data_IF_390034591790
#
_entry.id   IF_390034591790
#
_cell.length_a   1.000
_cell.length_b   1.000
_cell.length_c   1.000
_cell.angle_alpha   90.00
_cell.angle_beta   90.00
_cell.angle_gamma   90.00
#
_symmetry.space_group_name_H-M   'P 1'
#
loop_
_entity.id
_entity.type
_entity.pdbx_description
1 polymer ?
#
# COMPACT_ATOMS: atom_id res chain seq x y z
N UNK A 1 11.71 19.90 -7.59
CA UNK A 1 10.73 19.86 -8.81
C UNK A 1 11.14 18.13 -9.35
N UNK A 2 10.59 17.45 -8.09
CA UNK A 2 11.09 15.78 -8.54
C UNK A 2 9.49 15.65 -9.33
N UNK A 3 10.27 15.45 -10.95
CA UNK A 3 8.89 14.41 -11.82
C UNK A 3 8.79 13.66 -11.50
N UNK A 4 7.26 13.25 -10.38
CA UNK A 4 6.90 11.89 -9.91
C UNK A 4 5.75 11.59 -11.68
N UNK A 5 6.36 10.51 -12.12
CA UNK A 5 6.08 9.81 -13.43
C UNK A 5 4.43 9.07 -12.86
N UNK A 6 4.15 9.34 -14.49
CA UNK A 6 2.69 9.23 -14.15
C UNK A 6 2.30 7.94 -14.71
N UNK A 7 1.10 7.03 -14.36
CA UNK A 7 0.90 5.68 -14.13
C UNK A 7 0.08 6.00 -15.30
N UNK A 8 0.83 4.97 -16.74
CA UNK A 8 0.15 5.36 -17.88
C UNK A 8 0.86 4.00 -18.58
N UNK A 9 0.31 2.88 -18.01
CA UNK A 9 0.33 1.57 -18.67
C UNK A 9 -0.26 0.64 -18.80
N UNK A 10 -1.39 0.64 -20.08
CA UNK A 10 -2.40 -0.50 -20.20
C UNK A 10 -2.83 -1.77 -19.78
N UNK A 11 -3.01 -2.17 -18.92
CA UNK A 11 -3.20 -3.64 -18.65
C UNK A 11 -3.98 -3.73 -17.32
N UNK A 12 -5.69 -3.48 -17.13
CA UNK A 12 -6.62 -4.42 -16.80
C UNK A 12 -7.19 -4.25 -15.09
N UNK A 13 -7.61 -3.49 -14.17
CA UNK A 13 -7.85 -3.29 -12.99
C UNK A 13 -7.36 -3.17 -12.10
N UNK A 14 -7.35 -1.53 -11.94
CA UNK A 14 -7.87 -0.62 -11.62
C UNK A 14 -8.45 -0.73 -10.06
N UNK A 15 -8.64 0.51 -8.85
CA UNK A 15 -8.84 0.14 -7.46
C UNK A 15 -8.42 -0.67 -6.83
N UNK A 16 -7.09 -1.19 -7.56
CA UNK A 16 -6.70 -1.82 -6.25
C UNK A 16 -5.19 -1.31 -5.07
N UNK A 17 -4.70 -0.15 -5.50
CA UNK A 17 -4.06 0.53 -4.48
C UNK A 17 -4.79 0.80 -3.28
N UNK A 18 -6.11 1.30 -3.75
CA UNK A 18 -7.09 1.98 -2.68
C UNK A 18 -7.11 0.79 -1.58
N UNK A 19 -7.15 -0.57 -2.07
CA UNK A 19 -7.62 -1.03 -0.44
C UNK A 19 -5.74 -1.20 0.69
N UNK A 20 -5.05 -1.06 0.01
CA UNK A 20 -3.34 -0.73 0.90
C UNK A 20 -3.47 0.56 1.43
N UNK A 21 -4.22 1.68 0.78
CA UNK A 21 -4.17 3.04 1.15
C UNK A 21 -4.77 2.73 2.88
N UNK A 22 -6.12 2.15 2.81
CA UNK A 22 -7.17 1.99 4.07
C UNK A 22 -6.24 0.79 4.73
N UNK A 23 -5.95 -0.07 4.52
CA UNK A 23 -5.17 -0.92 5.62
C UNK A 23 -3.94 -0.69 6.06
N UNK A 24 -2.93 0.48 5.69
CA UNK A 24 -1.90 1.36 6.52
C UNK A 24 -2.53 1.91 7.90
N UNK A 25 -4.02 2.49 7.61
CA UNK A 25 -4.29 3.43 8.28
C UNK A 25 -5.48 2.14 9.54
N UNK A 26 -5.84 1.05 9.15
CA UNK A 26 -6.25 0.65 9.70
C UNK A 26 -5.34 0.33 10.82
N UNK A 27 -4.29 -0.20 10.44
CA UNK A 27 -2.89 -1.02 11.03
C UNK A 27 -2.56 0.24 12.52
N UNK A 28 -2.61 1.78 11.84
CA UNK A 28 -2.03 2.56 12.80
C UNK A 28 -3.43 2.81 13.64
N UNK A 29 -4.65 3.25 13.64
CA UNK A 29 -5.65 3.18 14.29
C UNK A 29 -5.55 1.66 15.37
N UNK A 30 -5.54 0.47 14.98
CA UNK A 30 -5.81 -0.30 15.68
C UNK A 30 -4.48 -0.48 16.92
N UNK A 31 -2.63 0.12 16.16
CA UNK A 31 -2.17 0.47 16.90
C UNK A 31 -2.29 1.61 18.28
N UNK A 32 -2.90 2.63 17.59
CA UNK A 32 -3.07 3.78 18.67
C UNK A 32 -4.43 3.53 19.48
N UNK A 33 -5.33 2.76 19.42
CA UNK A 33 -6.53 2.88 19.93
C UNK A 33 -6.56 1.62 20.11
N UNK A 34 -6.09 0.33 20.63
CA UNK A 34 -6.44 -0.58 20.37
C UNK A 34 -7.62 -1.45 19.60
N UNK A 35 -8.20 -0.84 18.60
CA UNK A 35 -9.79 -0.95 18.38
C UNK A 35 -9.17 -1.54 16.68
N UNK A 36 -9.43 -2.58 16.05
CA UNK A 36 -9.08 -3.16 14.35
C UNK A 36 -10.47 -2.83 14.23
N UNK A 37 -10.97 -2.16 13.22
CA UNK A 37 -11.83 -1.41 12.31
C UNK A 37 -11.16 -1.45 9.96
N UNK A 38 -12.26 -2.47 9.57
CA UNK A 38 -12.39 -2.51 8.58
C UNK A 38 -12.81 -1.07 7.85
N UNK A 39 -12.14 -0.19 7.28
CA UNK A 39 -12.28 0.85 6.60
C UNK A 39 -12.64 0.92 5.17
N UNK A 40 -13.45 2.04 4.77
CA UNK A 40 -13.80 1.93 3.10
C UNK A 40 -13.15 2.43 2.52
N UNK A 41 -12.33 1.34 1.53
CA UNK A 41 -11.69 1.62 0.51
C UNK A 41 -12.41 2.43 -0.71
N UNK A 42 -13.82 2.13 -1.06
CA UNK A 42 -14.56 2.63 -1.73
C UNK A 42 -14.73 4.22 -1.52
N UNK A 43 -14.83 4.62 -1.03
CA UNK A 43 -14.93 6.62 0.11
C UNK A 43 -14.17 6.24 -0.52
N UNK A 44 -12.42 6.50 -0.93
CA UNK A 44 -11.26 6.56 -1.21
C UNK A 44 -11.42 7.04 -3.03
N UNK A 45 -11.89 5.51 -3.48
CA UNK A 45 -12.32 5.40 -4.92
C UNK A 45 -13.31 6.77 -5.09
N UNK A 46 -14.28 6.71 -4.63
CA UNK A 46 -15.37 7.48 -4.74
C UNK A 46 -15.30 9.40 -4.83
N UNK A 47 -14.32 9.46 -3.70
CA UNK A 47 -14.22 10.66 -3.04
C UNK A 47 -12.85 11.13 -3.20
N UNK A 48 -11.89 10.69 -3.52
CA UNK A 48 -10.78 10.99 -4.05
C UNK A 48 -10.09 11.19 -5.35
N UNK A 49 -10.72 11.62 -5.90
CA UNK A 49 -10.67 12.14 -7.73
C UNK A 49 -10.62 14.09 -7.48
N UNK A 50 -9.58 14.37 -7.15
CA UNK A 50 -9.00 15.57 -6.70
C UNK A 50 -7.63 15.81 -6.38
N UNK A 51 -7.07 15.26 -7.90
CA UNK A 51 -5.64 15.29 -7.45
C UNK A 51 -4.57 14.37 -8.39
N UNK A 52 -3.68 13.87 -7.96
CA UNK A 52 -3.13 12.32 -8.86
C UNK A 52 -4.08 11.22 -8.34
N UNK A 53 -4.80 10.79 -7.85
CA UNK A 53 -5.89 10.00 -7.25
C UNK A 53 -7.13 10.24 -8.56
N UNK A 54 -7.08 9.30 -9.24
CA UNK A 54 -8.02 8.84 -10.53
C UNK A 54 -8.91 8.13 -10.30
N UNK A 55 -9.70 7.60 -9.14
CA UNK A 55 -10.57 6.38 -8.58
C UNK A 55 -9.68 4.97 -9.03
N UNK A 56 -10.39 4.64 -9.89
CA UNK A 56 -10.10 2.96 -10.42
C UNK A 56 -8.73 3.08 -11.23
N UNK A 57 -8.52 4.44 -11.88
CA UNK A 57 -7.13 4.62 -12.70
C UNK A 57 -6.06 4.72 -12.16
N UNK A 58 -6.35 4.55 -10.65
CA UNK A 58 -4.71 3.93 -10.08
C UNK A 58 -4.71 6.31 -9.43
N UNK A 59 -3.38 6.39 -8.58
CA UNK A 59 -3.81 6.89 -7.68
C UNK A 59 -1.94 6.74 -6.55
N UNK A 60 -1.59 7.94 -6.04
CA UNK A 60 -0.32 8.20 -4.96
C UNK A 60 -1.04 7.58 -3.72
N UNK A 61 -0.09 6.55 -2.45
CA UNK A 61 -0.59 6.53 -0.99
C UNK A 61 -0.52 7.64 -0.26
N UNK A 62 0.26 8.94 -0.36
CA UNK A 62 -0.01 10.11 -0.23
C UNK A 62 -1.13 10.93 -0.01
N UNK A 63 -1.61 10.78 -1.55
CA UNK A 63 -2.91 11.88 -1.60
C UNK A 63 -4.29 11.63 -1.00
N UNK A 64 -4.07 9.93 -0.84
CA UNK A 64 -5.09 9.19 -0.11
C UNK A 64 -5.09 9.96 1.79
N UNK A 65 -3.69 10.01 2.00
CA UNK A 65 -3.78 9.99 3.40
C UNK A 65 -3.64 12.01 3.29
N UNK A 66 -3.68 12.30 2.65
CA UNK A 66 -4.46 13.96 2.45
C UNK A 66 -5.52 14.18 2.27
N UNK A 67 -6.42 13.55 1.60
CA UNK A 67 -7.88 12.98 1.49
C UNK A 67 -8.25 12.74 2.75
N UNK A 68 -7.56 11.43 3.99
CA UNK A 68 -7.96 11.38 4.92
C UNK A 68 -8.20 12.41 5.58
N UNK A 69 -6.93 12.84 6.00
CA UNK A 69 -7.08 14.50 7.26
C UNK A 69 -7.81 15.40 6.58
N UNK A 70 -8.24 15.78 5.34
CA UNK A 70 -9.18 16.62 5.05
C UNK A 70 -10.58 16.56 5.22
N UNK A 71 -10.74 15.11 4.91
CA UNK A 71 -12.42 14.68 4.88
C UNK A 71 -12.59 14.62 6.20
N UNK A 72 -11.60 14.68 7.45
CA UNK A 72 -12.30 13.82 8.49
C UNK A 72 -11.70 12.88 8.93
N UNK A 73 -11.50 11.71 8.31
CA UNK A 73 -10.86 10.42 8.58
C UNK A 73 -11.98 9.35 7.37
N UNK A 74 -12.24 8.46 7.39
CA UNK A 74 -12.83 7.61 6.91
C UNK A 74 -13.61 6.66 7.03
N UNK A 75 -14.31 6.27 6.56
CA UNK A 75 -15.80 5.26 7.40
C UNK A 75 -15.49 4.17 7.52
N UNK A 76 -16.03 2.64 7.92
CA UNK A 76 -16.14 1.63 7.86
C UNK A 76 -16.45 0.74 6.49
N UNK A 77 -15.54 0.09 6.01
CA UNK A 77 -16.28 -0.40 4.61
C UNK A 77 -17.76 -1.20 4.94
N UNK A 78 -18.21 -1.54 6.27
CA UNK A 78 -20.17 -2.00 6.20
C UNK A 78 -20.54 -0.82 6.06
N UNK A 79 -20.14 0.58 6.29
CA UNK A 79 -21.14 1.82 5.95
C UNK A 79 -20.97 2.06 4.57
N UNK A 80 -19.98 1.42 3.63
CA UNK A 80 -19.77 1.99 2.25
C UNK A 80 -18.75 1.04 1.83
N UNK A 81 -19.49 -0.09 1.04
CA UNK A 81 -19.11 -1.14 0.89
C UNK A 81 -18.01 -0.90 -0.40
N UNK A 82 -17.39 -1.94 -1.01
CA UNK A 82 -16.31 -1.95 -2.10
C UNK A 82 -17.44 -2.54 -3.01
N UNK A 83 -16.91 -1.64 -4.18
CA UNK A 83 -18.11 -2.17 -5.80
C UNK A 83 -17.31 -2.12 -6.62
N UNK A 84 -16.34 -2.09 -6.59
CA UNK A 84 -14.73 -2.71 -7.44
C UNK A 84 -15.05 -1.56 -8.83
N UNK A 85 -15.49 -0.27 -8.57
CA UNK A 85 -15.87 0.50 -10.14
C UNK A 85 -16.15 1.85 -9.67
N UNK A 86 -16.07 2.93 -9.78
CA UNK A 86 -16.15 4.39 -9.88
C UNK A 86 -17.26 4.27 -9.45
N UNK A 87 -17.84 5.09 -8.62
CA UNK A 87 -19.05 5.84 -8.00
C UNK A 87 -19.04 7.17 -7.98
N UNK A 88 -19.93 7.57 -7.77
CA UNK A 88 -20.39 8.67 -6.92
C UNK A 88 -20.04 8.68 -5.35
N UNK A 89 -18.94 9.93 -4.96
CA UNK A 89 -19.10 10.16 -3.46
C UNK A 89 -20.14 10.53 -3.02
N UNK A 90 -20.45 9.63 -2.15
CA UNK A 90 -21.39 9.89 -0.68
C UNK A 90 -21.13 10.52 0.09
N UNK A 91 -21.71 12.07 0.41
CA UNK A 91 -21.25 12.90 1.98
C UNK A 91 -22.15 11.92 2.86
N UNK A 92 -21.68 12.29 3.80
CA UNK A 92 -22.64 12.25 5.67
C UNK A 92 -22.24 10.75 5.71
N UNK A 93 -21.14 10.15 5.51
CA UNK A 93 -20.18 8.93 6.17
C UNK A 93 -19.95 9.41 7.48
N UNK A 94 -19.81 8.59 8.78
CA UNK A 94 -19.49 9.11 9.79
C UNK A 94 -18.23 8.64 9.72
N UNK A 95 -17.44 8.89 9.99
CA UNK A 95 -15.67 8.81 10.08
C UNK A 95 -15.74 8.07 11.20
N UNK A 96 -14.56 6.43 11.18
CA UNK A 96 -14.47 5.78 12.68
C UNK A 96 -12.64 5.81 12.91
N UNK A 97 -12.11 6.02 11.91
CA UNK A 97 -10.34 6.63 11.52
C UNK A 97 -9.97 7.42 11.06
N UNK A 98 -9.48 8.21 11.39
CA UNK A 98 -9.01 9.17 11.80
C UNK A 98 -7.23 9.35 11.88
N UNK A 99 -6.77 10.47 10.82
CA UNK A 99 -5.08 10.39 11.08
C UNK A 99 -4.84 12.06 11.08
N UNK A 100 -3.66 12.25 11.60
CA UNK A 100 -3.05 13.25 11.96
C UNK A 100 -2.04 14.18 10.97
N UNK A 101 -1.40 13.18 10.36
CA UNK A 101 -0.40 13.30 9.41
C UNK A 101 -0.51 12.29 8.71
N UNK A 102 1.50 11.88 7.91
CA UNK A 102 1.77 11.26 6.96
C UNK A 102 2.97 11.76 6.84
N UNK A 103 4.30 10.93 6.79
CA UNK A 103 5.77 10.82 6.27
C UNK A 103 6.00 9.57 5.40
N UNK A 104 7.07 10.20 4.89
CA UNK A 104 7.65 9.54 3.54
C UNK A 104 8.95 9.08 4.64
N UNK A 105 9.04 7.64 3.76
CA UNK A 105 10.66 7.19 4.53
C UNK A 105 11.33 7.92 3.50
N UNK A 106 12.93 7.43 3.83
CA UNK A 106 14.30 8.21 2.56
C UNK A 106 13.92 7.11 2.06
N UNK A 107 13.70 7.94 0.36
CA UNK A 107 14.37 6.65 -0.68
C UNK A 107 15.27 6.23 -0.70
N UNK A 108 15.01 5.09 -1.36
CA UNK A 108 16.31 4.09 -1.22
C UNK A 108 17.09 3.63 -0.45
N UNK A 109 16.37 3.59 0.84
CA UNK A 109 17.07 3.09 2.04
C UNK A 109 16.12 2.34 2.79
N UNK A 110 16.44 0.84 2.57
CA UNK A 110 15.37 -0.32 3.37
C UNK A 110 16.06 -0.22 4.74
N UNK A 111 16.92 0.20 5.44
CA UNK A 111 17.69 0.57 6.54
C UNK A 111 16.56 1.27 7.64
N UNK A 112 15.92 2.88 6.84
CA UNK A 112 14.90 3.26 7.18
C UNK A 112 13.53 3.20 6.93
N UNK A 113 13.17 2.03 6.12
CA UNK A 113 11.99 1.45 5.90
C UNK A 113 11.45 0.30 7.19
N UNK A 114 12.88 -0.24 7.13
CA UNK A 114 12.94 -1.63 8.37
C UNK A 114 12.59 -0.55 9.93
N UNK A 115 12.77 0.60 9.94
CA UNK A 115 12.46 0.97 11.55
C UNK A 115 11.29 1.45 11.87
N UNK A 116 10.66 2.11 10.18
CA UNK A 116 9.48 2.55 10.18
C UNK A 116 8.48 1.52 10.19
N UNK A 117 8.80 0.16 9.55
CA UNK A 117 8.10 -0.98 9.81
C UNK A 117 7.78 -1.71 10.93
N UNK A 118 8.99 -1.60 11.85
CA UNK A 118 9.30 -2.48 13.43
C UNK A 118 8.11 -1.32 13.96
N UNK A 119 7.18 -0.30 13.79
CA UNK A 119 6.70 0.05 14.39
C UNK A 119 5.24 0.06 14.07
N UNK A 120 5.21 0.11 12.53
CA UNK A 120 3.26 0.07 11.93
C UNK A 120 3.49 -0.38 10.40
N UNK A 121 2.55 -0.55 10.03
CA UNK A 121 2.35 -1.04 8.16
C UNK A 121 3.27 0.14 7.97
N UNK A 122 3.57 0.17 6.39
CA UNK A 122 4.07 1.07 5.59
C UNK A 122 3.58 1.35 4.20
N UNK A 123 2.64 1.28 3.77
CA UNK A 123 2.80 1.57 2.27
C UNK A 123 3.90 1.67 0.98
N UNK A 124 3.87 0.54 0.18
CA UNK A 124 5.07 0.68 -0.66
C UNK A 124 4.74 0.70 -2.24
N UNK A 125 5.27 1.41 -3.23
CA UNK A 125 4.92 0.85 -4.16
C UNK A 125 6.13 -0.02 -4.64
N UNK A 126 5.73 -1.28 -6.04
CA UNK A 126 6.61 -2.40 -6.44
C UNK A 126 6.40 -1.77 -7.98
N UNK A 127 7.03 -2.82 -8.76
CA UNK A 127 6.74 -2.78 -10.16
C UNK A 127 6.39 -4.78 -10.13
N UNK A 128 4.64 -4.64 -9.83
CA UNK A 128 3.33 -5.76 -9.77
C UNK A 128 3.24 -6.09 -11.44
N UNK A 129 3.98 -5.43 -12.43
CA UNK A 129 4.01 -5.51 -14.09
C UNK A 129 5.01 -6.87 -13.99
N UNK A 130 5.82 -7.27 -13.32
CA UNK A 130 6.80 -8.23 -13.82
C UNK A 130 6.39 -9.96 -13.27
N UNK A 131 7.15 -10.91 -14.03
CA UNK A 131 6.23 -12.18 -14.11
C UNK A 131 6.97 -12.37 -13.01
N UNK A 132 7.84 -11.83 -12.43
CA UNK A 132 8.63 -12.72 -10.94
C UNK A 132 7.39 -12.35 -9.96
N UNK A 133 6.61 -11.37 -9.83
CA UNK A 133 5.89 -10.84 -9.00
C UNK A 133 4.30 -11.33 -9.10
N UNK A 134 3.91 -11.24 -10.41
CA UNK A 134 2.56 -12.04 -10.92
C UNK A 134 2.64 -13.34 -10.36
N UNK A 135 3.54 -14.53 -10.74
CA UNK A 135 3.50 -15.90 -10.82
C UNK A 135 3.62 -15.78 -9.49
N UNK A 136 4.03 -15.15 -8.05
CA UNK A 136 4.33 -15.65 -6.93
C UNK A 136 3.69 -16.62 -6.47
N UNK A 137 4.10 -17.84 -5.69
CA UNK A 137 2.60 -18.65 -5.29
C UNK A 137 3.89 -19.37 -3.74
N UNK A 138 4.95 -18.72 -3.40
CA UNK A 138 5.26 -18.98 -1.87
C UNK A 138 7.03 -18.90 -2.13
N UNK A 139 7.53 -19.04 -0.08
CA UNK A 139 8.65 -19.12 -0.73
C UNK A 139 9.17 -17.54 -0.27
N UNK A 140 10.54 -17.53 -0.28
CA UNK A 140 11.09 -16.25 -0.07
C UNK A 140 11.65 -15.60 -1.96
N UNK A 141 10.78 -14.47 -2.21
CA UNK A 141 11.01 -14.37 -3.61
C UNK A 141 12.22 -13.60 -4.03
N UNK A 142 13.06 -14.18 -4.92
CA UNK A 142 14.46 -13.95 -4.71
C UNK A 142 14.35 -13.74 -6.56
N UNK A 143 15.70 -13.13 -6.70
CA UNK A 143 16.30 -13.05 -8.76
C UNK A 143 15.69 -11.41 -8.75
N UNK A 144 15.59 -11.23 -10.30
CA UNK A 144 15.31 -9.85 -11.13
C UNK A 144 13.82 -9.54 -10.90
N UNK A 145 13.35 -8.42 -10.58
CA UNK A 145 12.23 -7.71 -10.39
C UNK A 145 12.49 -5.83 -11.15
N UNK A 146 12.02 -5.63 -12.07
CA UNK A 146 11.95 -4.33 -12.37
C UNK A 146 11.66 -3.51 -11.42
N UNK A 147 11.50 -1.88 -12.17
CA UNK A 147 11.21 -1.11 -10.97
C UNK A 147 10.59 -0.10 -11.31
N UNK A 148 9.85 -0.62 -12.58
CA UNK A 148 8.88 0.43 -13.38
C UNK A 148 7.39 0.09 -12.47
N UNK A 149 7.42 1.51 -11.06
CA UNK A 149 6.38 1.15 -10.37
C UNK A 149 4.99 0.91 -10.88
N UNK A 150 4.09 -0.01 -10.98
CA UNK A 150 2.92 0.18 -11.34
C UNK A 150 2.03 -0.33 -10.14
N UNK A 151 2.21 -1.08 -8.94
CA UNK A 151 1.28 -1.67 -8.21
C UNK A 151 1.82 -0.94 -6.48
N UNK A 152 0.42 -0.72 -5.90
CA UNK A 152 0.59 -0.71 -4.05
C UNK A 152 0.71 -1.30 -3.21
N UNK A 153 1.15 -2.14 -2.54
CA UNK A 153 1.31 -3.17 -1.41
C UNK A 153 1.59 -2.66 0.20
N UNK A 154 1.40 -3.33 1.19
CA UNK A 154 1.98 -2.80 2.47
C UNK A 154 2.92 -3.76 2.91
N UNK A 155 4.13 -3.12 3.27
CA UNK A 155 5.06 -3.34 4.33
C UNK A 155 4.55 -3.96 5.77
N UNK A 156 4.66 -5.20 6.47
CA UNK A 156 3.70 -5.43 7.64
C UNK A 156 4.58 -5.84 8.81
N UNK A 157 6.16 -6.19 8.07
CA UNK A 157 6.69 -6.84 9.01
C UNK A 157 8.22 -7.62 8.06
N UNK A 158 8.99 -8.00 8.35
CA UNK A 158 10.51 -8.44 8.24
C UNK A 158 11.31 -9.72 8.96
N UNK A 159 11.79 -10.37 8.56
CA UNK A 159 11.96 -11.70 9.22
C UNK A 159 13.82 -12.00 8.54
N UNK A 160 13.63 -13.65 9.09
CA UNK A 160 14.87 -13.85 8.49
C UNK A 160 14.58 -15.78 8.32
N UNK A 161 14.68 -16.36 7.21
CA UNK A 161 14.33 -17.73 6.97
C UNK A 161 15.60 -18.69 7.74
N UNK A 162 14.98 -20.19 8.12
CA UNK A 162 16.40 -20.71 8.47
C UNK A 162 17.63 -20.64 7.95
N UNK A 163 17.66 -20.38 7.12
CA UNK A 163 18.56 -20.48 6.31
C UNK A 163 19.77 -19.48 6.52
N UNK A 164 19.54 -18.34 6.79
CA UNK A 164 19.41 -17.08 6.86
C UNK A 164 19.04 -15.81 5.78
N UNK A 165 18.53 -16.59 5.02
CA UNK A 165 17.73 -15.49 3.82
C UNK A 165 16.80 -14.59 4.48
N UNK A 166 17.00 -13.09 4.58
CA UNK A 166 16.28 -11.91 4.30
C UNK A 166 14.93 -11.79 3.80
N UNK A 167 13.57 -11.43 4.61
CA UNK A 167 12.82 -11.43 3.94
C UNK A 167 11.69 -9.54 4.84
N UNK A 168 11.58 -9.24 3.50
CA UNK A 168 10.00 -8.26 4.11
C UNK A 168 8.64 -9.56 3.58
N UNK A 169 8.16 -9.38 4.79
CA UNK A 169 6.60 -9.63 4.59
C UNK A 169 5.65 -8.60 4.58
N UNK A 170 5.01 -8.83 3.23
CA UNK A 170 4.22 -7.60 2.40
C UNK A 170 2.86 -8.58 2.16
N UNK A 171 1.46 -7.71 2.41
CA UNK A 171 0.34 -7.81 2.22
C UNK A 171 0.31 -7.17 0.78
N UNK A 172 -0.63 -8.53 0.29
CA UNK A 172 -1.09 -7.74 -1.54
C UNK A 172 -2.87 -7.52 -1.34
N UNK A 173 -3.02 -7.14 -2.41
CA UNK A 173 -4.54 -6.75 -2.63
C UNK A 173 -5.25 -7.54 -3.35
N UNK A 174 -4.53 -8.94 -4.03
CA UNK A 174 -5.06 -9.76 -4.81
C UNK A 174 -5.84 -11.09 -4.48
N UNK A 175 -6.28 -11.15 -3.31
CA UNK A 175 -6.93 -11.66 -2.76
C UNK A 175 -6.33 -13.08 -2.22
N UNK A 176 -6.85 -13.84 -1.58
CA UNK A 176 -6.00 -14.95 -0.59
C UNK A 176 -5.34 -16.28 -1.56
N UNK A 177 -6.15 -16.06 -2.70
CA UNK A 177 -5.52 -17.32 -3.78
C UNK A 177 -4.57 -17.21 -4.54
N UNK A 178 -3.71 -16.18 -4.37
CA UNK A 178 -2.20 -15.36 -4.86
C UNK A 178 -1.45 -15.75 -3.68
N UNK A 179 -0.31 -16.17 -4.25
CA UNK A 179 1.21 -15.66 -3.03
C UNK A 179 0.77 -16.84 -1.80
N UNK A 180 0.86 -16.48 -0.85
CA UNK A 180 1.33 -16.84 0.49
C UNK A 180 -0.40 -16.23 1.17
N UNK A 181 -1.39 -17.07 0.96
CA UNK A 181 -2.74 -16.34 1.10
C UNK A 181 -2.90 -14.88 1.05
N UNK A 182 -2.50 -14.16 0.03
CA UNK A 182 -2.77 -13.05 -0.19
C UNK A 182 -1.50 -12.20 0.03
N UNK A 183 -0.15 -12.94 1.00
CA UNK A 183 0.71 -12.69 1.58
C UNK A 183 2.31 -12.69 0.48
N UNK A 184 3.08 -11.89 0.22
CA UNK A 184 4.23 -12.50 -0.29
C UNK A 184 5.80 -12.20 0.92
N UNK A 185 6.48 -13.14 0.52
CA UNK A 185 7.83 -12.35 0.87
C UNK A 185 8.83 -12.06 0.43
N UNK A 186 9.64 -10.78 0.31
CA UNK A 186 10.32 -10.10 -0.92
C UNK A 186 11.76 -10.34 -0.19
N UNK A 187 12.46 -10.78 -0.33
CA UNK A 187 14.12 -10.31 0.04
C UNK A 187 14.41 -9.21 -0.09
N UNK A 188 15.66 -9.54 0.85
CA UNK A 188 15.42 -8.03 1.68
C UNK A 188 17.14 -7.64 1.34
N UNK A 189 17.16 -6.69 1.71
CA UNK A 189 18.55 -5.91 1.90
C UNK A 189 19.62 -6.55 0.35
N UNK A 190 18.95 -6.61 -0.98
CA UNK A 190 19.33 -6.73 -2.12
C UNK A 190 20.81 -5.90 -2.36
N UNK A 191 21.47 -6.14 -3.29
CA UNK A 191 22.64 -4.93 -3.64
C UNK A 191 22.12 -3.60 -4.33
N UNK A 192 20.71 -3.69 -4.71
CA UNK A 192 19.94 -2.09 -5.63
C UNK A 192 19.36 -1.89 -4.20
N UNK A 193 20.10 -0.32 -4.16
CA UNK A 193 19.18 0.12 -3.06
C UNK A 193 17.98 0.63 -3.08
N UNK A 194 17.39 0.70 -4.57
CA UNK A 194 15.73 0.44 -4.77
C UNK A 194 15.16 -0.27 -4.14
N UNK A 195 15.89 -1.62 -3.46
CA UNK A 195 15.04 -2.64 -3.35
C UNK A 195 14.40 -3.55 -4.52
N UNK A 196 14.03 -4.97 -3.80
CA UNK A 196 13.28 -5.81 -5.03
C UNK A 196 12.34 -5.37 -4.82
N UNK A 197 11.92 -5.17 -6.69
CA UNK A 197 10.98 -4.72 -7.28
C UNK A 197 10.56 -2.94 -7.05
N UNK A 198 11.72 -2.68 -6.61
CA UNK A 198 11.82 -1.11 -6.58
C UNK A 198 11.21 -0.86 -4.81
N UNK A 199 10.92 -1.40 -3.55
CA UNK A 199 9.86 -1.58 -3.05
C UNK A 199 10.23 -0.26 -1.91
N UNK A 200 11.60 0.35 -1.92
CA UNK A 200 12.06 1.07 -0.92
C UNK A 200 12.24 2.72 -1.96
N UNK A 201 11.35 2.69 -3.07
CA UNK A 201 11.78 4.19 -3.84
C UNK A 201 10.57 4.70 -3.07
N UNK A 202 9.53 4.49 -3.31
CA UNK A 202 8.27 5.36 -2.75
C UNK A 202 7.47 5.04 -1.70
N UNK A 203 8.39 4.40 -0.26
CA UNK A 203 7.70 3.94 0.93
C UNK A 203 7.06 5.29 1.35
N UNK A 204 5.77 5.49 2.24
CA UNK A 204 5.31 6.52 3.10
C UNK A 204 4.31 5.74 3.98
N UNK A 205 4.18 6.34 4.98
CA UNK A 205 2.68 5.84 6.10
C UNK A 205 2.36 7.19 6.62
N UNK A 206 1.12 6.51 7.58
CA UNK A 206 0.45 7.95 7.78
C UNK A 206 0.44 8.11 9.39
N UNK A 207 0.12 8.45 10.26
CA UNK A 207 0.51 9.30 11.91
C UNK A 207 -0.54 9.24 12.27
N UNK A 208 -1.10 8.84 13.55
CA UNK A 208 -2.10 9.33 14.48
C UNK A 208 -1.94 9.92 15.57
#
# INVERSE_FOLDING_TARGET
MHSRRRWTGGQRVQSLPSRIKASVVEGIVKISTGNLVSLSEQELVDCDVHGEDQGCEGGLMDDAFKFIIKNGGLTKESSYPYAGADGKCKSGSDSVATITSYEDVPTNDEGALMKAVASQPVSVAVDGGDMTFQFYSGGVMTGSCGTDLDHGIAAIGYGATSDGTKYWLMKNSWGTTWGENGYLRMEKDITDKKGMCGLAMEPSYPTA
#
